data_IF_963345309407
#
_entry.id   IF_963345309407
#
_cell.length_a   1.000
_cell.length_b   1.000
_cell.length_c   1.000
_cell.angle_alpha   90.00
_cell.angle_beta   90.00
_cell.angle_gamma   90.00
#
_symmetry.space_group_name_H-M   'P 1'
#
loop_
_entity.id
_entity.type
_entity.pdbx_description
1 polymer ?
#
# COMPACT_ATOMS: atom_id res chain seq x y z
N UNK A 1 -12.99 9.60 -9.70
CA UNK A 1 -13.71 10.42 -10.10
C UNK A 1 -14.16 11.79 -9.43
N UNK A 2 -13.55 11.81 -8.65
CA UNK A 2 -13.83 13.24 -7.87
C UNK A 2 -12.57 14.02 -8.33
N UNK A 3 -11.43 13.91 -8.94
CA UNK A 3 -10.18 14.73 -9.48
C UNK A 3 -10.65 14.74 -10.90
N UNK A 4 -11.77 13.54 -11.78
CA UNK A 4 -11.97 14.57 -13.10
C UNK A 4 -12.97 15.51 -13.35
N UNK A 5 -13.85 15.20 -12.08
CA UNK A 5 -15.06 15.78 -11.75
C UNK A 5 -14.70 17.75 -11.18
N UNK A 6 -13.62 17.19 -10.80
CA UNK A 6 -12.67 18.69 -9.70
C UNK A 6 -12.12 19.39 -11.77
N UNK A 7 -11.50 18.56 -12.13
CA UNK A 7 -10.88 18.94 -13.81
C UNK A 7 -11.75 19.52 -14.91
N UNK A 8 -13.32 19.31 -14.54
CA UNK A 8 -14.37 19.74 -15.73
C UNK A 8 -14.94 20.67 -14.97
N UNK A 9 -15.09 21.36 -13.81
CA UNK A 9 -15.96 21.79 -12.72
C UNK A 9 -16.67 23.26 -13.83
N UNK A 10 -15.33 23.94 -14.78
CA UNK A 10 -15.89 25.36 -15.73
C UNK A 10 -16.59 24.55 -16.67
N UNK A 11 -16.59 22.94 -17.41
CA UNK A 11 -17.06 22.28 -18.27
C UNK A 11 -17.97 22.50 -18.12
N UNK A 12 -18.42 21.49 -16.83
CA UNK A 12 -20.06 21.54 -16.33
C UNK A 12 -20.42 22.70 -16.37
N UNK A 13 -20.00 23.59 -15.59
CA UNK A 13 -20.77 24.80 -15.51
C UNK A 13 -21.16 25.90 -16.74
N UNK A 14 -20.40 25.61 -17.93
CA UNK A 14 -20.85 25.95 -18.72
C UNK A 14 -21.74 25.62 -19.52
N UNK A 15 -21.80 24.18 -20.03
CA UNK A 15 -23.04 22.93 -20.30
C UNK A 15 -24.18 23.67 -19.01
N UNK A 16 -24.29 23.90 -18.25
CA UNK A 16 -25.47 23.92 -17.37
C UNK A 16 -25.90 25.46 -17.24
N UNK A 17 -24.65 26.26 -17.86
CA UNK A 17 -25.40 27.62 -18.46
C UNK A 17 -26.33 28.03 -19.78
N UNK A 18 -25.76 27.14 -20.18
CA UNK A 18 -26.19 27.14 -22.13
C UNK A 18 -27.39 26.61 -22.05
N UNK A 19 -28.59 27.58 -22.58
CA UNK A 19 -30.16 27.45 -22.56
C UNK A 19 -30.15 27.00 -24.04
N UNK A 20 -29.18 26.37 -24.95
CA UNK A 20 -29.64 25.55 -25.80
C UNK A 20 -29.25 24.62 -25.34
N UNK A 21 -28.66 23.91 -24.86
CA UNK A 21 -28.56 22.46 -24.52
C UNK A 21 -29.26 22.23 -23.24
N UNK A 22 -29.39 22.83 -21.79
CA UNK A 22 -30.09 22.57 -20.89
C UNK A 22 -30.81 23.02 -20.24
N UNK A 23 -32.21 22.41 -19.98
CA UNK A 23 -33.16 23.24 -19.58
C UNK A 23 -32.90 23.72 -18.13
N UNK A 24 -33.74 24.73 -18.44
CA UNK A 24 -33.39 25.58 -16.52
C UNK A 24 -33.47 24.44 -15.16
N UNK A 25 -35.22 23.68 -15.11
CA UNK A 25 -35.16 22.51 -14.55
C UNK A 25 -34.24 21.72 -14.30
N UNK A 26 -33.38 21.16 -15.47
CA UNK A 26 -32.19 20.11 -15.18
C UNK A 26 -31.04 20.98 -14.75
N UNK A 27 -30.49 22.29 -15.25
CA UNK A 27 -29.74 23.41 -14.65
C UNK A 27 -29.81 22.98 -13.28
N UNK A 28 -31.13 23.75 -12.54
CA UNK A 28 -31.44 23.46 -11.18
C UNK A 28 -30.99 21.91 -10.29
N UNK A 29 -31.26 21.11 -11.09
CA UNK A 29 -31.01 19.72 -10.42
C UNK A 29 -29.82 18.68 -10.27
N UNK A 30 -29.39 19.25 -11.53
CA UNK A 30 -27.45 19.00 -11.78
C UNK A 30 -26.48 19.64 -10.90
N UNK A 31 -26.97 21.10 -11.10
CA UNK A 31 -25.76 22.17 -10.15
C UNK A 31 -25.33 21.97 -9.20
N UNK A 32 -24.11 21.93 -9.05
CA UNK A 32 -23.53 21.17 -7.34
C UNK A 32 -23.24 22.75 -6.55
N UNK A 33 -23.74 22.65 -5.40
CA UNK A 33 -23.50 24.11 -4.05
C UNK A 33 -21.80 23.87 -4.26
N UNK A 34 -21.69 25.24 -3.82
CA UNK A 34 -20.10 25.58 -3.54
C UNK A 34 -19.66 24.54 -2.64
N UNK A 35 -20.37 24.49 -1.56
CA UNK A 35 -19.90 23.79 -0.54
C UNK A 35 -19.57 22.48 -0.37
N UNK A 36 -20.45 21.79 -1.97
CA UNK A 36 -20.14 20.59 -2.09
C UNK A 36 -18.84 20.52 -2.90
N UNK A 37 -18.71 21.22 -3.73
CA UNK A 37 -17.16 21.35 -4.59
C UNK A 37 -15.93 21.73 -3.62
N UNK A 38 -16.00 22.24 -2.03
CA UNK A 38 -15.14 22.91 -1.39
C UNK A 38 -15.01 21.39 -1.16
N UNK A 39 -15.89 20.69 -0.59
CA UNK A 39 -15.55 19.31 0.40
C UNK A 39 -14.97 18.33 -0.72
N UNK A 40 -15.45 18.13 -1.90
CA UNK A 40 -14.88 17.43 -2.75
C UNK A 40 -12.99 17.43 -3.35
N UNK A 41 -12.80 18.67 -3.39
CA UNK A 41 -11.15 19.13 -3.04
C UNK A 41 -10.61 18.84 -1.79
N UNK A 42 -11.55 19.11 -0.58
CA UNK A 42 -10.33 18.91 0.58
C UNK A 42 -10.55 17.02 1.00
N UNK A 43 -10.87 16.54 0.51
CA UNK A 43 -12.09 14.91 0.83
C UNK A 43 -10.37 14.50 -0.83
N UNK A 44 -9.97 14.99 -1.51
CA UNK A 44 -9.09 14.62 -2.33
C UNK A 44 -8.13 14.16 -2.38
N UNK A 45 -7.04 14.42 -1.15
CA UNK A 45 -6.04 14.47 -1.10
C UNK A 45 -6.02 12.69 -0.29
N UNK A 46 -6.69 12.31 0.85
CA UNK A 46 -7.02 11.45 1.33
C UNK A 46 -7.72 10.28 0.46
N UNK A 47 -8.44 10.50 -0.09
CA UNK A 47 -9.32 9.43 -1.19
C UNK A 47 -7.82 9.28 -2.27
N UNK A 48 -6.56 10.09 -2.53
CA UNK A 48 -5.87 9.56 -3.34
C UNK A 48 -4.81 8.88 -2.50
N UNK A 49 -4.89 8.72 -1.09
CA UNK A 49 -3.90 7.84 -0.26
C UNK A 49 -4.33 6.60 -0.59
N UNK A 50 -5.53 6.36 -0.29
CA UNK A 50 -6.40 5.30 -0.16
C UNK A 50 -6.25 4.46 -1.38
N UNK A 51 -6.76 5.48 -2.54
CA UNK A 51 -6.50 4.72 -3.58
C UNK A 51 -5.00 3.89 -4.59
N UNK A 52 -3.85 4.88 -3.72
CA UNK A 52 -2.31 4.11 -3.65
C UNK A 52 -2.16 3.03 -2.89
N UNK A 53 -2.45 3.40 -1.51
CA UNK A 53 -2.54 2.11 -0.64
C UNK A 53 -3.41 0.89 -1.49
N UNK A 54 -4.63 0.84 -1.95
CA UNK A 54 -5.62 0.12 -2.73
C UNK A 54 -4.45 -0.63 -3.91
N UNK A 55 -4.53 0.32 -4.75
CA UNK A 55 -3.55 -0.03 -5.62
C UNK A 55 -1.98 -0.81 -5.47
N UNK A 56 -1.09 -0.73 -4.24
CA UNK A 56 -0.55 -1.26 -3.70
C UNK A 56 -0.59 -2.99 -3.38
N UNK A 57 -1.61 -2.76 -2.57
CA UNK A 57 -2.20 -4.20 -2.11
C UNK A 57 -2.82 -4.83 -3.66
N UNK A 58 -3.24 -4.61 -4.21
CA UNK A 58 -4.21 -5.06 -5.50
C UNK A 58 -3.59 -5.47 -6.62
N UNK A 59 -1.88 -5.14 -6.64
CA UNK A 59 -1.13 -5.03 -7.86
C UNK A 59 -0.69 -6.90 -8.08
N UNK A 60 -0.94 -7.15 -9.29
CA UNK A 60 -0.72 -8.64 -9.94
C UNK A 60 0.68 -9.14 -9.27
N UNK A 61 1.91 -8.35 -9.66
CA UNK A 61 3.07 -8.89 -9.98
C UNK A 61 4.08 -8.61 -8.54
N UNK A 62 3.69 -8.05 -7.85
CA UNK A 62 4.38 -7.72 -6.60
C UNK A 62 4.12 -7.20 -5.29
N UNK A 63 2.58 -7.72 -5.16
CA UNK A 63 1.87 -7.55 -3.76
C UNK A 63 2.45 -8.75 -3.27
N UNK A 64 2.69 -9.07 -2.22
CA UNK A 64 2.99 -9.39 -0.67
C UNK A 64 2.55 -9.53 -0.01
N UNK A 65 1.95 -10.26 0.69
CA UNK A 65 1.08 -10.40 2.41
C UNK A 65 2.08 -9.24 3.11
N UNK A 66 2.91 -9.69 2.65
CA UNK A 66 4.19 -8.53 3.72
C UNK A 66 4.13 -7.13 3.44
N UNK A 67 3.09 -6.86 2.57
CA UNK A 67 2.89 -5.58 2.46
C UNK A 67 1.61 -4.97 3.21
N UNK A 68 0.57 -5.39 3.69
CA UNK A 68 -0.61 -5.46 4.57
C UNK A 68 -0.34 -4.38 5.28
N UNK A 69 0.49 -5.05 6.48
CA UNK A 69 1.00 -4.38 7.71
C UNK A 69 1.28 -3.09 7.42
N UNK A 70 2.28 -3.11 6.65
CA UNK A 70 3.41 -1.66 6.32
C UNK A 70 2.62 -0.86 5.55
N UNK A 71 1.42 -0.96 4.54
CA UNK A 71 1.04 -0.13 4.32
C UNK A 71 -0.17 0.42 5.38
N UNK A 72 -0.94 -0.13 5.57
CA UNK A 72 -2.14 -0.36 7.06
C UNK A 72 -1.30 0.64 8.26
N UNK A 73 -0.47 0.56 8.60
CA UNK A 73 0.50 1.39 9.58
C UNK A 73 1.03 2.76 8.90
N UNK A 74 1.47 2.99 7.34
CA UNK A 74 1.42 4.17 6.77
C UNK A 74 0.11 4.39 6.76
N UNK A 75 -0.96 4.35 6.24
CA UNK A 75 -2.27 4.67 6.32
C UNK A 75 -2.46 5.78 7.24
N UNK A 76 -2.47 4.99 8.68
CA UNK A 76 -2.93 5.15 10.09
C UNK A 76 -1.93 5.87 10.77
N UNK A 77 -1.29 6.32 10.46
CA UNK A 77 0.09 7.28 10.93
C UNK A 77 0.69 8.22 10.23
N UNK A 78 0.41 8.53 8.99
CA UNK A 78 0.83 9.48 8.44
C UNK A 78 -0.61 10.27 7.26
N UNK A 79 -1.27 9.43 6.97
CA UNK A 79 -2.41 10.19 6.23
C UNK A 79 -4.07 10.27 6.76
N UNK A 80 -4.38 9.25 7.50
CA UNK A 80 -5.52 9.51 8.26
C UNK A 80 -5.50 9.75 9.77
N UNK A 81 -4.69 10.76 10.54
CA UNK A 81 -4.48 11.22 11.31
C UNK A 81 -5.26 12.75 10.75
N UNK A 82 -5.97 13.42 11.85
CA UNK A 82 -6.41 14.64 12.08
C UNK A 82 -5.60 15.70 11.49
N UNK A 83 -5.56 17.00 10.91
CA UNK A 83 -4.67 17.52 10.99
C UNK A 83 -5.20 19.00 11.41
N UNK A 84 -4.19 19.62 12.70
CA UNK A 84 -5.43 21.00 12.53
C UNK A 84 -5.81 22.15 11.33
N UNK A 85 -6.81 22.49 11.19
CA UNK A 85 -7.64 23.41 10.32
C UNK A 85 -8.27 22.64 9.06
N UNK A 86 -7.95 21.09 9.21
CA UNK A 86 -9.35 20.81 8.69
C UNK A 86 -10.52 21.10 8.89
N UNK A 87 -11.34 20.55 8.07
CA UNK A 87 -12.77 20.86 7.57
C UNK A 87 -13.45 19.60 8.70
N UNK A 88 -14.43 19.48 9.52
CA UNK A 88 -15.37 18.69 10.54
C UNK A 88 -15.62 17.39 9.60
N UNK A 89 -15.90 17.45 8.18
CA UNK A 89 -16.15 16.07 7.11
C UNK A 89 -15.12 15.50 6.74
N UNK A 90 -13.83 15.93 6.77
CA UNK A 90 -12.45 14.87 6.55
C UNK A 90 -12.31 14.41 7.82
N UNK A 91 -12.10 15.06 8.64
CA UNK A 91 -12.03 15.01 9.74
C UNK A 91 -12.64 13.68 10.70
N UNK A 92 -13.99 13.64 10.51
CA UNK A 92 -15.07 12.30 10.51
C UNK A 92 -14.76 11.43 9.70
N UNK A 93 -14.42 11.68 8.28
CA UNK A 93 -14.19 10.86 6.76
C UNK A 93 -13.09 10.04 7.73
N UNK A 94 -11.91 10.68 8.04
CA UNK A 94 -10.71 10.01 8.51
C UNK A 94 -10.52 9.23 9.65
N UNK A 95 -11.36 9.50 10.85
CA UNK A 95 -11.43 8.79 11.95
C UNK A 95 -12.46 7.60 11.66
N UNK A 96 -13.26 7.86 10.65
CA UNK A 96 -14.09 6.47 10.45
C UNK A 96 -13.63 5.17 9.86
N UNK A 97 -12.75 5.58 8.99
CA UNK A 97 -11.92 5.01 8.14
C UNK A 97 -10.56 4.54 9.11
N UNK A 98 -10.33 5.05 9.80
CA UNK A 98 -8.95 4.73 10.89
C UNK A 98 -9.89 3.72 11.81
N UNK A 99 -10.73 4.13 12.20
CA UNK A 99 -11.64 2.56 13.38
C UNK A 99 -12.01 1.59 12.46
N UNK A 100 -12.20 1.72 11.11
CA UNK A 100 -12.58 0.98 10.42
C UNK A 100 -11.31 -0.16 9.99
N UNK A 101 -10.33 0.62 10.08
CA UNK A 101 -9.11 -0.19 9.53
C UNK A 101 -8.23 -1.12 10.57
N UNK A 102 -8.33 -0.37 11.95
CA UNK A 102 -8.14 -0.79 12.86
C UNK A 102 -9.18 -1.93 13.72
N UNK A 103 -9.90 -2.01 12.89
CA UNK A 103 -10.78 -2.80 13.54
C UNK A 103 -10.95 -4.39 12.76
N UNK A 104 -10.59 -4.36 11.43
CA UNK A 104 -10.54 -5.39 10.53
C UNK A 104 -9.18 -5.76 10.60
N UNK A 105 -7.92 -4.82 10.87
CA UNK A 105 -6.76 -5.81 10.47
C UNK A 105 -6.17 -6.03 11.72
N UNK A 106 -6.67 -5.19 13.32
CA UNK A 106 -5.96 -5.43 14.21
C UNK A 106 -4.65 -5.36 14.41
N UNK A 107 -3.56 -4.00 13.84
CA UNK A 107 -2.30 -3.59 14.02
C UNK A 107 -1.94 -3.91 14.97
N UNK A 108 -2.52 -3.00 16.41
CA UNK A 108 -1.95 -3.13 17.36
C UNK A 108 -1.95 -3.88 18.72
N UNK A 109 -2.84 -4.97 18.12
CA UNK A 109 -2.67 -6.42 18.95
C UNK A 109 -2.15 -7.04 19.03
N UNK A 110 -1.11 -7.53 19.96
CA UNK A 110 -0.30 -8.53 20.19
C UNK A 110 -1.03 -9.82 19.50
N UNK A 111 -2.31 -10.43 19.70
CA UNK A 111 -2.98 -11.24 19.03
C UNK A 111 -3.00 -11.45 17.72
N UNK A 112 -2.46 -10.94 16.88
CA UNK A 112 -2.91 -10.60 15.62
C UNK A 112 -1.24 -11.07 15.42
N UNK A 113 -0.24 -11.10 15.94
CA UNK A 113 1.33 -11.93 15.47
C UNK A 113 0.81 -13.00 14.96
N UNK A 114 0.17 -13.57 15.36
CA UNK A 114 -0.08 -15.18 14.40
C UNK A 114 -0.81 -14.87 13.32
N UNK A 115 -1.07 -13.94 12.69
CA UNK A 115 -1.73 -13.55 11.55
C UNK A 115 -0.37 -13.78 10.23
N UNK A 116 -1.22 -14.37 9.05
CA UNK A 116 0.31 -14.59 8.32
C UNK A 116 0.81 -13.51 7.29
N UNK A 117 0.06 -12.21 7.30
CA UNK A 117 0.36 -10.66 7.45
C UNK A 117 1.76 -10.39 7.95
N UNK A 118 1.81 -11.01 9.07
CA UNK A 118 2.91 -10.32 10.18
C UNK A 118 3.91 -11.28 9.90
N UNK A 119 3.70 -12.56 9.93
CA UNK A 119 4.28 -13.32 9.67
C UNK A 119 5.29 -12.95 8.04
N UNK A 120 4.74 -12.62 7.32
CA UNK A 120 5.16 -12.62 5.88
C UNK A 120 5.89 -11.23 5.80
N UNK A 121 5.54 -10.15 6.55
CA UNK A 121 6.43 -9.08 6.62
C UNK A 121 7.32 -9.26 7.46
N UNK A 122 7.62 -10.28 8.46
CA UNK A 122 8.61 -10.48 9.21
C UNK A 122 9.72 -11.32 8.42
N UNK A 123 9.58 -11.96 7.43
CA UNK A 123 10.30 -12.85 6.14
C UNK A 123 10.63 -12.01 5.35
N UNK A 124 10.21 -11.22 5.07
CA UNK A 124 10.21 -10.10 3.91
C UNK A 124 11.83 -9.12 4.44
N UNK A 125 12.45 -9.26 3.88
CA UNK A 125 13.51 -8.54 3.89
C UNK A 125 13.45 -7.08 4.29
N UNK A 126 12.96 -6.22 3.39
CA UNK A 126 12.66 -5.05 3.94
C UNK A 126 11.97 -4.67 5.00
N UNK A 127 11.12 -5.07 5.63
CA UNK A 127 10.50 -5.01 6.68
C UNK A 127 10.81 -6.04 7.95
N UNK A 128 12.12 -6.93 7.67
CA UNK A 128 12.31 -7.96 9.27
C UNK A 128 12.57 -7.76 10.45
N UNK A 129 12.63 -5.92 10.58
CA UNK A 129 12.79 -5.15 11.73
C UNK A 129 11.25 -4.64 12.69
N UNK A 130 10.18 -4.72 11.55
CA UNK A 130 8.92 -4.46 11.81
C UNK A 130 8.61 -3.01 12.39
N UNK A 131 9.20 -2.29 11.79
CA UNK A 131 9.35 -0.44 12.33
C UNK A 131 7.91 -0.08 12.58
N UNK A 132 7.31 -0.50 12.12
CA UNK A 132 5.55 -0.30 12.16
C UNK A 132 4.93 -0.84 12.93
N UNK A 133 5.65 -2.00 14.36
CA UNK A 133 4.62 -2.41 15.29
C UNK A 133 5.54 -2.23 16.00
N UNK A 134 4.78 -2.24 17.70
CA UNK A 134 4.92 -1.71 18.99
C UNK A 134 5.75 -3.28 18.83
N UNK A 135 7.04 -2.68 20.26
CA UNK A 135 7.53 -3.84 20.41
C UNK A 135 7.51 -5.32 21.50
N UNK A 136 6.49 -5.25 21.91
CA UNK A 136 5.31 -6.23 22.10
C UNK A 136 5.36 -7.54 21.17
N UNK A 137 4.19 -6.90 20.13
CA UNK A 137 4.00 -7.19 19.22
C UNK A 137 5.20 -7.79 18.36
N UNK A 138 6.04 -7.00 18.30
CA UNK A 138 7.95 -7.42 17.39
C UNK A 138 8.20 -8.73 18.41
N UNK A 139 7.78 -8.85 19.19
CA UNK A 139 8.55 -10.28 19.90
C UNK A 139 7.73 -11.45 19.37
N UNK A 140 6.10 -10.66 19.85
CA UNK A 140 5.42 -12.07 20.36
C UNK A 140 5.61 -12.97 18.58
N UNK A 141 5.77 -11.73 17.31
CA UNK A 141 5.78 -12.35 15.93
C UNK A 141 6.82 -13.00 15.82
N UNK A 142 8.28 -12.58 16.14
CA UNK A 142 9.86 -13.47 16.56
C UNK A 142 9.12 -14.72 17.33
N UNK A 143 8.38 -15.12 18.10
CA UNK A 143 8.18 -15.79 18.76
C UNK A 143 7.54 -16.96 18.36
N UNK A 144 6.33 -16.69 17.16
CA UNK A 144 6.00 -17.01 16.74
C UNK A 144 6.11 -18.14 15.62
N UNK A 145 7.65 -17.25 15.11
CA UNK A 145 8.12 -17.57 13.66
C UNK A 145 9.19 -18.79 13.84
N UNK A 146 9.79 -18.76 15.66
CA UNK A 146 10.71 -19.83 16.34
C UNK A 146 9.53 -20.86 16.35
N UNK A 147 8.12 -20.93 16.91
CA UNK A 147 7.10 -22.01 17.33
C UNK A 147 7.12 -22.76 15.84
N UNK A 148 6.92 -21.82 14.68
CA UNK A 148 6.84 -22.51 13.54
C UNK A 148 7.93 -23.33 12.84
N UNK A 149 9.04 -22.39 13.09
CA UNK A 149 10.38 -23.11 12.53
C UNK A 149 10.58 -24.90 13.47
N UNK A 150 10.38 -24.31 14.79
CA UNK A 150 10.60 -25.86 15.56
C UNK A 150 9.43 -26.97 15.69
N UNK A 151 8.10 -26.41 15.40
CA UNK A 151 7.42 -27.73 15.00
C UNK A 151 7.51 -28.31 13.35
N UNK A 152 8.18 -27.64 12.31
CA UNK A 152 9.27 -27.83 11.15
C UNK A 152 9.86 -28.98 11.15
N UNK A 153 11.02 -28.77 11.75
CA UNK A 153 12.14 -29.44 12.33
C UNK A 153 11.63 -31.09 12.88
N UNK A 154 10.15 -30.96 13.83
CA UNK A 154 9.91 -31.74 14.59
C UNK A 154 9.52 -33.62 13.44
N UNK A 155 8.71 -32.95 12.27
CA UNK A 155 8.24 -33.59 10.94
C UNK A 155 9.28 -33.99 10.21
N UNK A 156 10.58 -33.48 10.57
CA UNK A 156 11.59 -33.84 9.52
C UNK A 156 12.53 -34.94 9.91
N UNK A 157 12.34 -36.00 11.04
CA UNK A 157 12.64 -37.19 11.02
C UNK A 157 12.90 -37.97 10.37
N UNK A 158 14.53 -38.49 9.80
CA UNK A 158 14.25 -39.79 8.33
C UNK A 158 14.09 -41.10 9.07
N UNK A 159 13.03 -41.87 8.30
CA UNK A 159 12.74 -43.17 8.59
C UNK A 159 14.47 -43.46 8.28
N UNK A 160 15.32 -43.68 8.69
CA UNK A 160 16.63 -44.29 8.91
C UNK A 160 15.92 -46.05 8.67
N UNK A 161 15.89 -46.88 6.98
CA UNK A 161 16.08 -47.51 6.50
C UNK A 161 17.82 -48.09 6.66
N UNK A 162 18.14 -48.84 7.06
CA UNK A 162 19.37 -49.15 7.00
C UNK A 162 19.55 -49.96 5.61
N UNK A 163 20.89 -49.38 4.81
CA UNK A 163 21.50 -49.94 3.68
C UNK A 163 22.93 -51.45 4.00
N UNK A 164 21.94 -52.05 3.23
CA UNK A 164 23.23 -53.52 3.50
C UNK A 164 22.98 -54.04 2.27
N UNK A 165 23.84 -53.96 1.06
CA UNK A 165 24.61 -55.21 0.15
C UNK A 165 24.42 -54.58 -1.32
N UNK A 166 25.29 -53.90 -1.88
CA UNK A 166 25.96 -54.01 -3.25
C UNK A 166 25.16 -54.96 -4.84
N UNK A 167 25.58 -54.43 -5.74
CA UNK A 167 26.35 -54.64 -6.86
C UNK A 167 25.54 -54.27 -8.23
N UNK A 168 26.87 -54.03 -8.72
CA UNK A 168 27.13 -53.77 -10.26
C UNK A 168 26.93 -53.03 -11.26
N UNK A 169 27.80 -52.75 -12.41
CA UNK A 169 27.89 -51.40 -13.04
C UNK A 169 27.89 -51.19 -14.41
N UNK A 170 26.89 -50.44 -14.98
CA UNK A 170 27.20 -49.74 -16.73
C UNK A 170 27.23 -48.61 -16.96
N UNK A 171 28.31 -48.19 -17.27
CA UNK A 171 28.61 -46.42 -17.49
C UNK A 171 27.97 -46.60 -19.10
N UNK A 172 27.18 -45.47 -19.26
CA UNK A 172 27.21 -44.38 -20.51
C UNK A 172 27.15 -43.33 -20.70
N UNK A 173 27.93 -42.49 -21.03
CA UNK A 173 27.71 -41.07 -20.52
C UNK A 173 26.80 -39.93 -22.22
N UNK A 174 26.91 -39.04 -21.86
CA UNK A 174 26.02 -38.32 -22.92
C UNK A 174 25.89 -36.84 -22.54
N UNK A 175 26.64 -35.64 -22.81
CA UNK A 175 26.97 -34.37 -22.66
C UNK A 175 26.02 -33.43 -23.41
N UNK A 176 25.20 -32.95 -22.80
CA UNK A 176 24.84 -31.48 -23.08
C UNK A 176 24.03 -30.30 -22.14
N UNK A 177 25.22 -29.23 -22.61
CA UNK A 177 25.16 -27.89 -22.48
C UNK A 177 24.07 -27.21 -21.56
N UNK A 178 24.46 -26.63 -20.22
CA UNK A 178 23.65 -25.67 -19.63
C UNK A 178 24.48 -24.60 -20.24
N UNK A 179 23.34 -23.71 -20.76
CA UNK A 179 23.70 -22.43 -21.80
C UNK A 179 23.84 -21.23 -20.33
N UNK A 180 24.25 -20.51 -20.15
CA UNK A 180 24.32 -18.86 -19.35
C UNK A 180 23.45 -18.08 -19.44
N UNK A 181 22.46 -17.68 -18.59
CA UNK A 181 21.57 -16.83 -18.78
C UNK A 181 21.83 -15.78 -17.67
N UNK A 182 22.76 -14.92 -18.15
CA UNK A 182 22.93 -13.99 -17.78
C UNK A 182 21.67 -12.73 -18.32
N UNK A 183 20.70 -12.65 -16.85
CA UNK A 183 19.44 -11.92 -17.40
C UNK A 183 19.49 -10.42 -16.38
N UNK A 184 19.77 -9.48 -17.14
CA UNK A 184 20.25 -8.32 -16.53
C UNK A 184 18.50 -7.56 -15.50
N UNK A 185 18.85 -7.69 -14.48
CA UNK A 185 17.27 -6.88 -13.88
C UNK A 185 17.56 -5.78 -12.77
N UNK A 186 18.00 -4.91 -13.26
CA UNK A 186 18.26 -3.39 -12.32
C UNK A 186 18.10 -2.29 -12.65
N UNK A 187 16.45 -2.38 -13.45
CA UNK A 187 16.62 -1.04 -13.96
C UNK A 187 14.87 -0.56 -13.28
N UNK A 188 13.90 -1.90 -13.04
CA UNK A 188 12.69 -1.50 -12.86
C UNK A 188 12.68 -0.85 -11.27
N UNK A 189 13.88 -1.44 -10.43
CA UNK A 189 13.92 -1.12 -9.02
C UNK A 189 13.98 0.36 -8.81
N UNK A 190 14.90 1.18 -9.23
CA UNK A 190 14.61 2.50 -9.48
C UNK A 190 13.45 3.22 -9.56
N UNK A 191 12.79 2.51 -10.79
CA UNK A 191 11.64 3.68 -11.08
C UNK A 191 10.65 3.71 -9.86
N UNK A 192 10.10 2.83 -9.43
CA UNK A 192 9.09 2.60 -8.67
C UNK A 192 9.74 3.77 -6.95
N UNK A 193 11.42 3.15 -6.79
CA UNK A 193 11.84 4.57 -5.93
C UNK A 193 11.80 5.54 -6.32
N UNK A 194 12.06 6.00 -7.67
CA UNK A 194 11.28 7.20 -8.52
C UNK A 194 10.08 8.18 -8.08
N UNK A 195 9.20 7.35 -8.17
CA UNK A 195 7.64 7.56 -7.57
C UNK A 195 7.36 7.75 -6.38
N UNK A 196 8.12 6.88 -5.29
CA UNK A 196 7.65 7.46 -3.92
C UNK A 196 8.21 8.57 -3.36
N UNK A 197 9.79 8.92 -4.16
CA UNK A 197 10.68 9.75 -3.73
C UNK A 197 10.22 11.21 -3.79
N UNK A 198 9.50 11.13 -5.57
CA UNK A 198 9.24 12.30 -6.05
C UNK A 198 8.09 12.97 -5.56
N UNK A 199 7.15 11.93 -4.96
CA UNK A 199 5.83 12.75 -4.36
C UNK A 199 6.49 13.76 -2.97
N UNK A 200 7.62 13.22 -2.68
CA UNK A 200 8.14 14.20 -1.30
C UNK A 200 8.49 15.37 -1.75
N UNK A 201 9.45 15.30 -2.93
CA UNK A 201 10.04 16.48 -3.78
C UNK A 201 9.56 17.62 -4.30
N UNK A 202 8.16 17.27 -4.62
CA UNK A 202 7.22 18.19 -5.20
C UNK A 202 6.91 19.29 -4.49
N UNK A 203 6.12 19.05 -2.99
CA UNK A 203 5.62 19.97 -2.00
C UNK A 203 6.98 20.84 -1.79
N UNK A 204 8.10 20.40 -1.59
CA UNK A 204 8.58 21.52 -1.11
C UNK A 204 9.45 22.96 -2.01
N UNK A 205 9.17 23.00 -2.95
CA UNK A 205 9.50 24.16 -3.87
C UNK A 205 8.02 25.26 -4.25
N UNK A 206 7.66 25.90 -3.37
CA UNK A 206 7.14 26.88 -3.56
C UNK A 206 7.94 28.33 -2.85
N UNK A 207 8.59 29.45 -3.92
CA UNK A 207 9.15 30.34 -3.69
C UNK A 207 8.06 31.36 -2.92
N UNK A 208 8.38 31.71 -1.08
CA UNK A 208 7.55 33.06 -0.93
C UNK A 208 8.86 34.23 -1.63
N UNK A 209 8.22 35.28 -1.94
CA UNK A 209 9.60 36.42 -2.65
C UNK A 209 8.87 37.38 -3.16
N UNK A 210 8.14 38.12 -3.22
CA UNK A 210 7.91 38.88 -3.95
C UNK A 210 7.35 39.99 -3.94
N UNK A 211 8.02 40.87 -3.20
CA UNK A 211 7.53 42.40 -2.75
C UNK A 211 7.51 43.62 -3.66
N UNK A 212 6.30 44.09 -3.89
CA UNK A 212 6.14 44.78 -4.96
C UNK A 212 5.66 46.45 -4.07
N UNK A 213 6.46 47.24 -4.02
CA UNK A 213 6.25 48.30 -4.05
C UNK A 213 6.29 49.63 -4.99
N UNK A 214 5.59 50.00 -5.86
CA UNK A 214 5.45 51.28 -6.17
C UNK A 214 4.03 52.04 -6.29
#
# INVERSE_FOLDING_TARGET
>A
MFDRLLEQRWAVAAVLSDRSVTTLSDARTLDLADDSWIVMEEMLPVLRSLKCATTALCGESGVSSSMIYPVTATLLTKHLPVAPGESKKVAEYKQTVSVSLKRRLKPDKVKSAKNVPFIASFLDPRHKHLKFANDALRDAVKARVKELLSALGADARPEITEDSSSSSESARGSSARGSAARGVCSDQETTIRQQVSNANIVWRRIPRGGTCNS
#
